data_IF_142138538048
#
_entry.id   IF_142138538048
#
_cell.length_a   1.000
_cell.length_b   1.000
_cell.length_c   1.000
_cell.angle_alpha   90.00
_cell.angle_beta   90.00
_cell.angle_gamma   90.00
#
_symmetry.space_group_name_H-M   'P 1'
#
loop_
_entity.id
_entity.type
_entity.pdbx_description
1 polymer ?
#
# COMPACT_ATOMS: atom_id res chain seq x y z
N UNK A 1 -18.51 -5.55 -4.09
CA UNK A 1 -17.78 -6.35 -3.06
C UNK A 1 -16.79 -6.88 -3.59
N UNK A 2 -15.53 -6.75 -3.83
CA UNK A 2 -14.60 -7.82 -3.90
C UNK A 2 -14.56 -9.14 -2.97
N UNK A 3 -14.79 -10.26 -3.50
CA UNK A 3 -14.03 -11.58 -3.14
C UNK A 3 -12.75 -11.71 -3.39
N UNK A 4 -12.05 -11.66 -2.04
CA UNK A 4 -10.87 -11.35 -2.26
C UNK A 4 -10.67 -13.55 -2.28
N UNK A 5 -9.62 -13.85 -3.64
CA UNK A 5 -9.80 -14.89 -4.20
C UNK A 5 -8.60 -15.92 -2.80
N UNK A 6 -8.45 -15.53 -2.07
CA UNK A 6 -7.78 -15.92 -0.62
C UNK A 6 -8.64 -16.27 0.25
N UNK A 7 -10.25 -15.89 0.10
CA UNK A 7 -11.56 -16.29 0.85
C UNK A 7 -11.74 -17.33 0.41
N UNK A 8 -11.93 -17.63 -0.75
CA UNK A 8 -12.07 -18.86 -1.87
C UNK A 8 -11.28 -19.94 -1.43
N UNK A 9 -9.55 -19.69 -1.60
CA UNK A 9 -9.28 -20.76 -1.65
C UNK A 9 -8.73 -21.43 0.02
N UNK A 10 -9.48 -20.34 1.18
CA UNK A 10 -9.51 -20.71 2.61
C UNK A 10 -10.78 -21.68 2.62
N UNK A 11 -11.76 -21.38 2.15
CA UNK A 11 -13.14 -22.26 2.17
C UNK A 11 -12.61 -23.49 1.64
N UNK A 12 -12.55 -23.68 0.41
CA UNK A 12 -11.97 -25.04 -0.57
C UNK A 12 -11.14 -25.75 0.67
N UNK A 13 -9.99 -25.71 0.70
CA UNK A 13 -8.57 -26.54 1.53
C UNK A 13 -9.86 -26.96 2.91
N UNK A 14 -11.05 -26.16 3.24
CA UNK A 14 -11.11 -26.98 4.96
C UNK A 14 -11.87 -27.76 4.88
N UNK A 15 -12.95 -28.27 3.32
CA UNK A 15 -13.55 -29.26 4.02
C UNK A 15 -13.81 -30.26 2.81
N UNK A 16 -12.41 -30.39 2.27
CA UNK A 16 -12.56 -31.73 1.06
C UNK A 16 -13.19 -32.36 -0.27
N UNK A 17 -14.45 -31.86 -0.15
CA UNK A 17 -15.34 -31.56 -0.76
C UNK A 17 -15.75 -30.34 -1.47
N UNK A 18 -16.37 -30.41 -2.60
CA UNK A 18 -17.11 -28.35 -3.26
C UNK A 18 -18.21 -28.78 -2.59
N UNK A 19 -18.70 -27.87 -1.52
CA UNK A 19 -20.20 -27.83 -1.37
C UNK A 19 -20.61 -27.01 -2.25
N UNK A 20 -22.03 -26.91 -3.09
CA UNK A 20 -22.96 -26.57 -3.71
C UNK A 20 -22.83 -24.66 -2.84
N UNK A 21 -22.80 -23.58 -3.88
CA UNK A 21 -22.64 -22.53 -3.80
C UNK A 21 -24.04 -21.88 -2.74
N UNK A 22 -25.17 -22.21 -2.98
CA UNK A 22 -26.39 -22.53 -2.02
C UNK A 22 -26.45 -22.35 -1.02
N UNK A 23 -25.41 -23.27 -0.18
CA UNK A 23 -25.23 -23.62 1.33
C UNK A 23 -23.99 -22.85 2.24
N UNK A 24 -23.38 -21.85 1.43
CA UNK A 24 -22.61 -20.87 2.15
C UNK A 24 -23.54 -19.69 2.54
N UNK A 25 -23.56 -19.27 3.72
CA UNK A 25 -24.37 -18.13 4.83
C UNK A 25 -23.11 -17.10 4.75
N UNK A 26 -23.38 -16.00 4.09
CA UNK A 26 -22.69 -14.93 4.56
C UNK A 26 -22.85 -13.82 5.19
N UNK A 27 -23.89 -13.90 6.29
CA UNK A 27 -24.85 -12.72 6.53
C UNK A 27 -24.91 -12.68 8.57
N UNK A 28 -23.42 -13.33 8.67
CA UNK A 28 -23.25 -12.87 10.24
C UNK A 28 -22.01 -11.96 10.50
N UNK A 29 -22.31 -10.61 11.30
CA UNK A 29 -21.47 -9.99 11.85
C UNK A 29 -21.30 -10.79 13.17
N UNK A 30 -19.85 -10.75 13.94
CA UNK A 30 -19.56 -11.58 15.20
C UNK A 30 -19.29 -10.18 15.94
N UNK A 31 -20.17 -10.59 16.24
CA UNK A 31 -20.76 -10.00 17.88
C UNK A 31 -19.57 -10.92 18.81
N UNK A 32 -19.39 -9.51 19.93
CA UNK A 32 -18.77 -10.24 21.30
C UNK A 32 -19.78 -10.79 21.99
N UNK A 33 -19.92 -11.80 22.60
CA UNK A 33 -20.46 -11.83 23.87
C UNK A 33 -19.19 -12.58 24.62
N UNK A 34 -19.20 -11.81 26.06
CA UNK A 34 -18.45 -12.63 27.04
C UNK A 34 -19.17 -13.33 27.90
N UNK A 35 -18.59 -14.64 28.67
CA UNK A 35 -19.22 -15.18 29.34
C UNK A 35 -20.47 -15.96 29.35
N UNK A 36 -20.65 -17.66 28.84
CA UNK A 36 -21.35 -18.27 29.53
C UNK A 36 -21.01 -19.97 29.71
N UNK A 37 -20.77 -20.31 30.75
CA UNK A 37 -20.59 -21.93 30.98
C UNK A 37 -21.43 -22.87 30.24
N UNK A 38 -21.02 -23.76 28.99
CA UNK A 38 -21.55 -25.36 29.62
C UNK A 38 -20.64 -26.19 29.17
N UNK A 39 -20.15 -27.62 29.57
CA UNK A 39 -20.10 -28.66 29.25
C UNK A 39 -20.21 -29.03 28.15
N UNK A 40 -19.67 -30.22 26.98
CA UNK A 40 -19.82 -30.85 26.14
C UNK A 40 -18.57 -31.60 25.52
N UNK A 41 -18.30 -32.51 24.76
CA UNK A 41 -17.98 -34.14 25.36
C UNK A 41 -16.68 -34.24 24.15
N UNK A 42 -15.76 -34.82 24.56
CA UNK A 42 -14.59 -35.29 23.80
C UNK A 42 -15.07 -36.52 22.77
N UNK A 43 -14.80 -36.97 21.88
CA UNK A 43 -14.84 -38.09 21.03
C UNK A 43 -13.66 -37.94 20.33
N UNK A 44 -12.63 -39.80 20.20
CA UNK A 44 -11.70 -39.74 20.05
C UNK A 44 -11.96 -40.31 18.05
N UNK A 45 -11.22 -39.46 17.18
CA UNK A 45 -10.83 -39.59 16.03
C UNK A 45 -9.99 -40.83 15.88
N UNK A 46 -10.97 -42.06 14.78
CA UNK A 46 -11.10 -43.31 14.33
C UNK A 46 -10.39 -42.58 12.96
N UNK A 47 -9.27 -43.32 12.57
CA UNK A 47 -8.75 -43.02 10.97
C UNK A 47 -9.33 -44.08 10.16
N UNK A 48 -9.99 -43.85 8.78
CA UNK A 48 -10.11 -44.31 7.90
C UNK A 48 -8.92 -43.83 6.43
N UNK A 49 -7.84 -44.87 6.45
CA UNK A 49 -6.90 -44.16 5.26
C UNK A 49 -7.96 -45.38 3.84
N UNK A 50 -8.11 -44.87 3.06
CA UNK A 50 -8.32 -45.80 1.33
C UNK A 50 -7.59 -45.01 0.98
N UNK A 51 -7.10 -45.71 0.10
CA UNK A 51 -5.70 -45.88 -1.00
C UNK A 51 -6.41 -46.04 -2.35
N UNK A 52 -6.51 -44.90 -3.14
CA UNK A 52 -6.93 -44.62 -4.29
C UNK A 52 -7.80 -43.12 -4.77
N UNK A 53 -6.71 -42.07 -4.66
CA UNK A 53 -7.73 -40.48 -5.68
C UNK A 53 -6.24 -40.54 -6.27
N UNK A 54 -6.53 -40.68 -7.90
CA UNK A 54 -5.38 -40.12 -8.72
C UNK A 54 -5.15 -38.52 -8.82
N UNK A 55 -4.38 -38.18 -8.28
CA UNK A 55 -4.61 -36.69 -8.29
C UNK A 55 -3.97 -35.73 -9.51
N UNK A 56 -5.10 -35.87 -10.72
CA UNK A 56 -5.09 -34.70 -11.73
C UNK A 56 -6.10 -34.71 -11.83
N UNK A 57 -6.38 -33.16 -10.88
CA UNK A 57 -7.02 -31.95 -11.36
C UNK A 57 -6.96 -31.65 -12.51
N UNK A 58 -7.71 -31.80 -14.17
CA UNK A 58 -7.69 -30.84 -14.72
C UNK A 58 -9.00 -29.56 -14.38
N UNK A 59 -8.55 -28.59 -14.39
CA UNK A 59 -9.17 -27.54 -14.29
C UNK A 59 -9.75 -27.40 -15.55
N UNK A 60 -10.85 -27.96 -15.25
CA UNK A 60 -12.28 -27.51 -16.15
C UNK A 60 -12.80 -25.90 -16.16
N UNK A 61 -12.37 -25.92 -17.37
CA UNK A 61 -12.68 -24.37 -18.10
C UNK A 61 -14.02 -23.88 -17.43
N UNK A 62 -14.50 -23.15 -16.91
CA UNK A 62 -15.91 -22.07 -16.59
C UNK A 62 -16.22 -21.92 -17.27
N UNK A 63 -17.78 -22.63 -17.49
CA UNK A 63 -19.13 -22.52 -18.22
C UNK A 63 -20.13 -21.34 -18.22
N UNK A 64 -20.74 -21.08 -19.16
CA UNK A 64 -21.53 -20.22 -19.00
C UNK A 64 -22.92 -20.86 -18.28
N UNK A 65 -22.86 -21.82 -17.68
CA UNK A 65 -24.46 -22.07 -16.72
C UNK A 65 -23.65 -21.97 -15.32
N UNK A 66 -22.21 -21.91 -15.02
CA UNK A 66 -21.69 -21.48 -13.83
C UNK A 66 -21.45 -20.13 -13.57
N UNK A 67 -21.54 -19.22 -14.85
CA UNK A 67 -21.82 -17.72 -14.71
C UNK A 67 -23.32 -17.81 -14.85
N UNK A 68 -24.22 -17.96 -14.93
CA UNK A 68 -26.00 -17.60 -14.60
C UNK A 68 -25.98 -18.09 -13.38
N UNK A 69 -25.80 -19.45 -12.70
CA UNK A 69 -25.61 -19.53 -11.75
C UNK A 69 -25.60 -18.35 -10.69
N UNK A 70 -24.38 -17.98 -10.67
CA UNK A 70 -23.73 -17.08 -10.04
C UNK A 70 -23.86 -15.43 -10.34
N UNK A 71 -24.96 -15.03 -11.20
CA UNK A 71 -25.68 -14.06 -11.54
C UNK A 71 -26.60 -14.66 -10.59
N UNK A 72 -27.64 -15.25 -10.42
CA UNK A 72 -28.58 -15.24 -9.68
C UNK A 72 -28.65 -15.54 -8.33
N UNK A 73 -27.40 -15.44 -8.13
CA UNK A 73 -27.63 -15.26 -6.32
C UNK A 73 -26.79 -14.06 -6.00
N UNK A 74 -25.97 -13.33 -7.08
CA UNK A 74 -25.73 -12.00 -6.87
C UNK A 74 -25.78 -10.89 -8.51
N UNK A 75 -27.13 -10.67 -8.18
CA UNK A 75 -27.56 -9.47 -9.30
C UNK A 75 -26.88 -8.44 -9.60
N UNK A 76 -26.39 -8.41 -9.33
CA UNK A 76 -25.46 -7.03 -9.08
C UNK A 76 -23.89 -6.87 -9.07
N UNK A 77 -23.30 -8.51 -9.45
CA UNK A 77 -21.69 -8.96 -9.73
C UNK A 77 -20.93 -8.35 -11.33
N UNK A 78 -20.52 -7.25 -11.67
CA UNK A 78 -20.09 -7.36 -12.24
C UNK A 78 -19.36 -8.07 -12.98
N UNK A 79 -19.49 -8.87 -14.09
CA UNK A 79 -18.58 -9.90 -14.86
C UNK A 79 -17.75 -8.83 -15.81
N UNK A 80 -16.23 -9.05 -16.21
CA UNK A 80 -15.82 -8.48 -17.24
C UNK A 80 -15.55 -9.88 -17.70
N UNK A 81 -16.41 -9.81 -18.97
CA UNK A 81 -16.18 -10.64 -19.81
C UNK A 81 -15.03 -10.26 -21.18
N UNK A 82 -13.90 -10.61 -21.29
CA UNK A 82 -13.59 -9.94 -22.47
C UNK A 82 -13.48 -10.34 -23.44
N UNK A 83 -14.23 -9.52 -24.28
CA UNK A 83 -15.08 -9.71 -26.21
C UNK A 83 -14.12 -10.35 -26.83
N UNK A 84 -14.08 -11.69 -27.05
CA UNK A 84 -14.11 -12.28 -28.30
C UNK A 84 -14.92 -12.29 -29.56
N UNK A 85 -14.54 -10.87 -30.15
CA UNK A 85 -15.62 -10.45 -31.15
C UNK A 85 -16.33 -11.05 -32.33
N UNK A 86 -17.41 -10.55 -33.12
CA UNK A 86 -17.50 -11.03 -33.87
C UNK A 86 -19.63 -11.30 -33.91
N UNK A 87 -20.30 -9.87 -34.82
CA UNK A 87 -21.65 -10.46 -35.49
C UNK A 87 -22.38 -8.88 -35.11
N UNK A 88 -22.80 -8.36 -36.26
CA UNK A 88 -23.49 -7.12 -36.09
C UNK A 88 -24.88 -7.53 -35.79
N UNK A 89 -25.42 -5.94 -35.16
CA UNK A 89 -26.48 -5.60 -35.63
C UNK A 89 -27.07 -4.36 -35.27
N UNK A 90 -26.98 -2.86 -35.83
CA UNK A 90 -28.31 -2.06 -35.31
C UNK A 90 -28.14 -1.15 -34.74
N UNK A 91 -27.29 0.02 -34.81
CA UNK A 91 -27.99 1.03 -33.65
C UNK A 91 -28.87 1.52 -32.67
N UNK A 92 -28.59 1.95 -31.43
CA UNK A 92 -29.46 2.81 -30.45
C UNK A 92 -28.32 3.72 -30.13
N UNK A 93 -28.42 4.87 -30.49
CA UNK A 93 -27.66 6.74 -29.93
C UNK A 93 -27.77 6.95 -28.64
N UNK A 94 -27.28 6.17 -27.39
CA UNK A 94 -27.16 6.73 -26.37
C UNK A 94 -26.20 7.28 -25.90
N UNK A 95 -25.67 8.94 -25.94
CA UNK A 95 -24.87 9.82 -26.28
C UNK A 95 -24.53 9.32 -24.87
N UNK A 96 -23.82 8.42 -24.27
CA UNK A 96 -23.18 8.07 -22.75
C UNK A 96 -21.52 9.18 -23.59
N UNK A 97 -21.53 10.51 -23.23
CA UNK A 97 -20.24 11.07 -23.21
C UNK A 97 -19.57 9.76 -22.46
N UNK A 98 -18.70 9.18 -23.40
CA UNK A 98 -17.37 8.24 -23.33
C UNK A 98 -16.92 9.61 -22.12
N UNK A 99 -17.00 9.52 -20.86
CA UNK A 99 -16.12 10.47 -19.92
C UNK A 99 -14.65 9.28 -19.99
N UNK A 100 -13.63 9.46 -20.98
CA UNK A 100 -12.71 8.92 -21.12
C UNK A 100 -11.98 8.25 -19.31
N UNK A 101 -12.81 7.12 -19.58
CA UNK A 101 -12.36 6.40 -18.18
C UNK A 101 -11.01 6.04 -18.53
N UNK A 102 -10.04 7.13 -17.97
CA UNK A 102 -9.02 7.78 -17.68
C UNK A 102 -8.43 6.43 -16.60
N UNK A 103 -7.37 6.13 -18.19
CA UNK A 103 -6.40 4.80 -17.22
C UNK A 103 -5.88 4.61 -15.92
N UNK A 104 -6.42 4.47 -15.12
CA UNK A 104 -5.59 4.71 -13.90
C UNK A 104 -4.44 4.23 -14.48
N UNK A 105 -3.13 4.35 -13.35
CA UNK A 105 -1.82 3.87 -13.68
C UNK A 105 -2.02 2.50 -13.18
N UNK A 106 -1.44 1.36 -13.69
CA UNK A 106 -1.27 0.08 -13.10
C UNK A 106 -0.60 0.29 -12.15
N UNK A 107 -0.70 -0.98 -10.52
CA UNK A 107 0.04 -1.07 -9.86
C UNK A 107 1.04 -2.10 -10.48
N UNK A 108 2.16 -1.68 -9.39
CA UNK A 108 3.85 -2.64 -9.88
C UNK A 108 3.00 -4.02 -9.46
N UNK A 109 2.25 -4.55 -8.78
CA UNK A 109 1.86 -5.74 -8.69
C UNK A 109 1.58 -6.39 -9.79
N UNK A 110 0.93 -6.24 -10.92
CA UNK A 110 0.45 -6.42 -12.37
C UNK A 110 1.38 -6.76 -12.67
N UNK A 111 2.62 -6.42 -12.66
CA UNK A 111 4.17 -6.86 -13.24
C UNK A 111 4.43 -8.41 -13.45
N UNK A 112 3.64 -9.18 -12.29
CA UNK A 112 3.60 -10.13 -12.09
C UNK A 112 3.48 -11.57 -13.32
N UNK A 113 4.79 -12.03 -13.46
CA UNK A 113 5.06 -13.10 -14.73
C UNK A 113 4.48 -14.63 -14.50
N UNK A 114 3.61 -15.50 -14.31
CA UNK A 114 4.26 -16.82 -13.95
C UNK A 114 5.05 -17.71 -14.50
N UNK A 115 5.48 -17.20 -15.60
CA UNK A 115 6.41 -17.79 -16.24
C UNK A 115 7.58 -17.56 -16.21
N UNK A 116 8.07 -16.10 -15.44
CA UNK A 116 9.13 -15.64 -15.32
C UNK A 116 10.07 -16.62 -14.01
N UNK A 117 9.08 -17.08 -13.21
CA UNK A 117 9.87 -18.54 -12.32
C UNK A 117 10.58 -19.37 -12.71
N UNK A 118 10.46 -19.94 -13.90
CA UNK A 118 10.91 -21.10 -14.95
C UNK A 118 12.33 -20.39 -15.61
N UNK A 119 12.37 -18.90 -15.64
CA UNK A 119 13.33 -18.69 -16.53
C UNK A 119 14.54 -18.64 -15.27
N UNK A 120 16.15 -19.08 -16.36
CA UNK A 120 17.22 -19.04 -15.85
C UNK A 120 17.64 -17.08 -14.58
N UNK A 121 17.96 -17.13 -14.06
CA UNK A 121 18.31 -15.63 -13.09
C UNK A 121 18.68 -14.63 -14.08
N UNK A 122 19.19 -14.82 -14.74
CA UNK A 122 20.27 -13.93 -15.88
C UNK A 122 18.96 -13.21 -16.84
N UNK A 123 18.17 -14.20 -17.60
CA UNK A 123 17.19 -13.67 -18.01
C UNK A 123 15.74 -12.92 -17.42
N UNK A 124 15.26 -13.92 -16.27
CA UNK A 124 15.02 -12.79 -15.26
C UNK A 124 15.11 -11.03 -14.99
N UNK A 125 16.59 -10.99 -15.38
CA UNK A 125 17.33 -10.06 -14.40
C UNK A 125 17.19 -8.82 -16.07
N UNK A 126 17.64 -9.34 -17.09
CA UNK A 126 17.48 -8.42 -18.26
C UNK A 126 16.08 -8.08 -18.57
N UNK A 127 15.10 -9.01 -18.40
CA UNK A 127 13.67 -8.23 -18.21
C UNK A 127 13.07 -7.52 -17.15
N UNK A 128 13.90 -7.39 -16.27
CA UNK A 128 13.48 -5.89 -14.88
C UNK A 128 14.02 -4.96 -15.67
N UNK A 129 15.77 -4.94 -16.45
CA UNK A 129 15.99 -4.01 -17.11
C UNK A 129 15.07 -3.66 -17.87
N UNK A 130 14.51 -3.96 -18.63
CA UNK A 130 13.77 -3.50 -20.05
C UNK A 130 12.27 -2.85 -19.23
N UNK A 131 11.25 -3.63 -18.30
CA UNK A 131 10.23 -3.60 -17.67
C UNK A 131 10.76 -1.92 -16.63
N UNK A 132 11.61 -1.60 -16.09
CA UNK A 132 12.43 -0.06 -15.41
C UNK A 132 11.94 1.10 -16.57
N UNK A 133 12.50 0.69 -17.74
CA UNK A 133 12.32 1.70 -18.68
C UNK A 133 10.50 1.48 -19.74
N UNK A 134 9.62 0.85 -19.71
CA UNK A 134 8.62 0.73 -19.59
C UNK A 134 7.84 1.33 -18.52
N UNK A 135 7.91 1.00 -17.49
CA UNK A 135 7.43 1.52 -16.11
C UNK A 135 7.71 3.40 -16.78
N UNK A 136 8.91 3.87 -16.87
CA UNK A 136 8.83 5.29 -17.27
C UNK A 136 8.21 5.41 -17.94
N UNK A 137 7.99 5.32 -19.33
CA UNK A 137 7.39 5.64 -20.36
C UNK A 137 5.49 5.38 -20.09
N UNK A 138 5.09 4.30 -19.62
CA UNK A 138 3.97 4.62 -19.12
C UNK A 138 3.26 5.31 -17.79
N UNK A 139 4.29 5.56 -17.32
CA UNK A 139 3.52 6.74 -16.22
C UNK A 139 3.30 8.21 -16.71
N UNK A 140 1.86 8.22 -17.28
CA UNK A 140 2.05 10.02 -17.67
C UNK A 140 1.40 10.30 -16.56
N UNK A 141 1.62 12.20 -16.69
CA UNK A 141 0.77 13.21 -15.76
C UNK A 141 -0.38 13.04 -15.49
N UNK A 142 -0.78 12.43 -16.67
CA UNK A 142 -2.77 12.19 -15.76
C UNK A 142 -3.01 11.55 -15.05
N UNK A 143 -2.08 10.12 -15.47
CA UNK A 143 -2.64 8.92 -14.76
C UNK A 143 -2.31 9.09 -13.27
N UNK A 144 -0.92 10.13 -12.88
CA UNK A 144 -0.89 10.45 -11.49
C UNK A 144 -1.20 11.25 -11.09
N UNK A 145 -1.87 12.39 -12.01
CA UNK A 145 -2.93 13.11 -11.43
C UNK A 145 -4.25 12.38 -11.13
N UNK A 146 -4.84 11.52 -11.58
CA UNK A 146 -5.41 10.50 -11.14
C UNK A 146 -5.72 9.94 -9.72
N UNK A 147 -4.95 8.70 -9.91
CA UNK A 147 -4.28 8.20 -9.17
C UNK A 147 -3.93 8.98 -7.58
N UNK A 148 -3.23 10.04 -7.73
CA UNK A 148 -3.48 10.86 -6.31
C UNK A 148 -5.02 11.53 -5.88
N UNK A 149 -5.80 11.79 -6.79
CA UNK A 149 -7.24 12.13 -6.25
C UNK A 149 -8.10 11.15 -5.65
N UNK A 150 -7.60 9.33 -6.52
CA UNK A 150 -8.41 8.52 -6.25
C UNK A 150 -8.20 8.15 -4.52
N UNK A 151 -6.48 8.20 -3.88
CA UNK A 151 -6.16 7.93 -2.78
C UNK A 151 -5.97 9.05 -1.72
N UNK A 152 -6.38 10.34 -2.01
CA UNK A 152 -6.80 10.91 -1.11
C UNK A 152 -7.30 10.73 0.59
N UNK A 153 -7.85 9.65 0.24
CA UNK A 153 -8.14 8.88 1.73
C UNK A 153 -7.17 7.68 2.13
N UNK A 154 -5.64 8.15 2.38
CA UNK A 154 -4.94 7.36 2.08
C UNK A 154 -5.07 5.71 2.71
N UNK A 155 -5.08 5.70 3.62
CA UNK A 155 -5.07 4.44 4.79
C UNK A 155 -6.08 3.58 4.91
N UNK A 156 -7.63 4.44 4.79
CA UNK A 156 -9.09 3.55 4.32
C UNK A 156 -9.00 3.49 3.16
N UNK A 157 -8.28 3.80 1.74
CA UNK A 157 -8.53 4.01 0.80
C UNK A 157 -7.35 2.49 0.12
N UNK A 158 -8.16 1.49 -0.51
CA UNK A 158 -7.73 0.40 -0.77
C UNK A 158 -6.57 0.64 -1.85
N UNK A 159 -6.92 1.14 -3.11
CA UNK A 159 -6.03 1.14 -4.20
C UNK A 159 -4.74 1.89 -3.73
N UNK A 160 -5.01 2.95 -2.32
CA UNK A 160 -3.90 3.50 -1.66
C UNK A 160 -2.63 2.06 -1.58
N UNK A 161 -3.27 1.49 -1.18
CA UNK A 161 -2.16 0.56 -0.22
C UNK A 161 -1.83 -0.59 -1.45
N UNK A 162 -1.99 -1.06 -2.67
CA UNK A 162 -2.01 -1.32 -3.92
C UNK A 162 -1.13 -1.18 -3.97
N UNK A 163 -1.15 0.48 -4.93
CA UNK A 163 -0.07 1.50 -5.86
C UNK A 163 1.21 1.55 -4.59
N UNK A 164 0.85 1.59 -3.26
CA UNK A 164 1.93 1.82 -2.47
C UNK A 164 3.24 0.35 -2.55
N UNK A 165 2.21 -1.06 -2.98
CA UNK A 165 3.42 -1.80 -2.55
C UNK A 165 4.65 -1.91 -3.85
N UNK A 166 5.15 -2.54 -3.34
CA UNK A 166 7.09 -2.64 -4.37
C UNK A 166 7.45 -1.13 -4.71
N UNK A 167 6.55 -0.49 -4.14
CA UNK A 167 7.75 0.80 -3.81
C UNK A 167 7.90 1.62 -2.62
N UNK A 168 9.22 2.32 -3.16
CA UNK A 168 9.86 2.35 -1.84
C UNK A 168 9.46 4.15 -1.31
N UNK A 169 9.04 4.04 -0.31
CA UNK A 169 8.46 4.87 0.35
C UNK A 169 8.99 5.80 0.92
N UNK A 170 8.78 7.25 1.88
CA UNK A 170 9.70 8.10 2.69
C UNK A 170 9.68 7.43 3.88
N UNK A 171 8.69 6.52 4.77
CA UNK A 171 9.31 5.55 6.02
C UNK A 171 10.09 4.70 6.10
N UNK A 172 10.26 3.84 4.57
CA UNK A 172 11.47 3.19 4.58
C UNK A 172 12.41 3.45 3.76
N UNK A 173 12.56 5.07 3.37
CA UNK A 173 13.71 5.19 2.90
C UNK A 173 14.74 5.31 3.60
N UNK A 174 15.05 5.74 4.81
CA UNK A 174 15.84 5.35 5.86
C UNK A 174 16.71 4.12 6.14
N UNK A 175 15.34 3.88 6.04
CA UNK A 175 15.99 2.10 6.12
C UNK A 175 17.03 1.59 4.87
N UNK A 176 16.30 2.03 3.85
CA UNK A 176 17.15 1.92 2.78
C UNK A 176 18.40 2.62 2.61
N UNK A 177 18.82 3.94 2.97
CA UNK A 177 19.78 5.01 3.21
C UNK A 177 21.15 4.21 4.00
N UNK A 178 20.57 3.39 5.47
CA UNK A 178 21.60 2.89 6.18
C UNK A 178 22.00 1.76 5.56
N UNK A 179 21.50 0.71 4.77
CA UNK A 179 21.33 -0.67 4.07
C UNK A 179 23.25 -0.52 4.48
N UNK A 180 23.90 -1.60 5.23
CA UNK A 180 25.35 -2.51 4.71
C UNK A 180 25.50 -3.39 3.17
N UNK A 181 25.86 -3.57 2.68
CA UNK A 181 26.36 -4.52 1.54
C UNK A 181 26.25 -5.67 1.71
N UNK A 182 26.38 -6.23 3.11
CA UNK A 182 26.22 -7.46 3.93
C UNK A 182 25.10 -7.31 4.71
N UNK A 183 24.19 -6.69 4.61
CA UNK A 183 22.67 -7.20 5.29
C UNK A 183 22.11 -7.50 4.77
N UNK A 184 21.34 -8.86 4.93
CA UNK A 184 20.32 -9.71 3.74
C UNK A 184 18.97 -8.83 3.68
N UNK A 185 18.76 -8.62 2.05
CA UNK A 185 17.73 -7.81 1.83
C UNK A 185 16.37 -8.61 1.73
N UNK A 186 16.48 -9.78 2.28
CA UNK A 186 14.63 -10.37 2.74
C UNK A 186 13.94 -9.57 3.49
N UNK A 187 14.07 -9.02 4.54
CA UNK A 187 13.16 -8.20 5.52
C UNK A 187 13.19 -6.75 5.09
N UNK A 188 13.73 -5.86 4.07
CA UNK A 188 13.66 -4.62 3.53
C UNK A 188 12.63 -5.31 1.84
N UNK A 189 12.42 -5.79 1.39
CA UNK A 189 12.07 -6.29 0.32
C UNK A 189 10.63 -6.55 1.03
N UNK A 190 10.52 -7.86 1.72
CA UNK A 190 9.29 -7.81 2.15
C UNK A 190 8.13 -6.83 3.18
N UNK A 191 9.09 -5.74 3.58
CA UNK A 191 8.11 -3.93 4.42
C UNK A 191 8.14 -3.96 2.69
N UNK A 192 8.99 -3.79 1.81
CA UNK A 192 8.63 -2.61 0.85
C UNK A 192 7.02 -3.35 -0.07
N UNK A 193 7.19 -5.11 -0.62
CA UNK A 193 6.17 -5.67 -0.65
C UNK A 193 4.94 -5.85 0.00
N UNK A 194 5.58 -5.39 1.20
CA UNK A 194 4.09 -5.06 2.40
C UNK A 194 3.63 -6.61 2.45
N UNK A 195 4.27 -7.54 2.39
CA UNK A 195 3.50 -9.23 2.67
C UNK A 195 3.30 -9.10 4.20
N UNK A 196 4.82 -8.30 5.43
CA UNK A 196 4.11 -8.97 6.75
C UNK A 196 3.04 -7.61 7.32
N UNK A 197 2.42 -7.37 6.33
CA UNK A 197 1.00 -6.23 7.08
C UNK A 197 0.22 -7.16 7.91
N UNK A 198 0.44 -6.68 9.32
CA UNK A 198 -0.11 -7.21 10.49
C UNK A 198 -1.09 -5.75 10.58
N UNK A 199 -2.19 -6.18 10.87
CA UNK A 199 -3.46 -4.79 11.81
C UNK A 199 -3.25 -5.04 12.95
N UNK A 200 -1.95 -4.12 13.45
CA UNK A 200 -0.79 -4.14 14.64
C UNK A 200 -1.90 -2.81 15.45
N UNK A 201 -2.72 -3.02 16.38
CA UNK A 201 -3.47 -2.37 17.34
C UNK A 201 -2.84 -2.08 18.38
N UNK A 202 -1.32 -1.09 17.92
CA UNK A 202 -1.03 -0.10 18.98
C UNK A 202 -1.04 1.20 19.57
N UNK A 203 -1.14 1.23 20.70
CA UNK A 203 -1.38 2.57 20.80
C UNK A 203 -1.42 3.53 20.15
N UNK A 204 0.37 3.80 20.01
CA UNK A 204 0.94 4.75 19.41
C UNK A 204 0.66 4.83 17.84
N UNK A 205 -0.04 3.58 17.04
CA UNK A 205 -0.72 4.09 15.88
C UNK A 205 -1.63 3.93 16.07
N UNK A 206 -2.79 3.97 16.41
CA UNK A 206 -3.87 4.43 16.71
C UNK A 206 -4.11 6.03 17.47
N UNK A 207 -3.03 6.31 18.61
CA UNK A 207 -3.37 7.53 18.99
C UNK A 207 -3.06 8.46 17.13
N UNK A 208 -1.67 8.07 17.06
CA UNK A 208 -1.34 8.89 15.78
C UNK A 208 -2.64 9.00 14.38
N UNK A 209 -3.17 7.89 14.16
CA UNK A 209 -4.04 8.39 13.36
C UNK A 209 -5.10 9.32 13.54
N UNK A 210 -6.00 9.14 14.92
CA UNK A 210 -6.96 9.32 15.40
C UNK A 210 -6.74 10.91 15.74
N UNK A 211 -5.84 11.21 15.97
CA UNK A 211 -5.46 13.07 16.18
C UNK A 211 -4.54 13.53 15.13
N UNK A 212 -4.13 12.66 14.18
CA UNK A 212 -3.79 13.29 13.02
C UNK A 212 -4.69 14.59 11.97
N UNK A 213 -6.13 14.61 12.11
CA UNK A 213 -6.99 15.11 11.69
C UNK A 213 -7.10 17.04 12.80
N UNK A 214 -6.89 16.10 13.87
CA UNK A 214 -7.13 17.39 15.11
C UNK A 214 -5.64 18.21 14.60
N UNK A 215 -4.23 17.52 14.84
CA UNK A 215 -3.30 18.52 14.62
C UNK A 215 -3.33 19.38 13.34
N UNK A 216 -3.67 18.53 12.00
CA UNK A 216 -3.99 19.27 10.67
C UNK A 216 -4.54 20.43 10.64
N UNK A 217 -5.95 20.31 11.55
CA UNK A 217 -6.89 21.73 12.04
C UNK A 217 -6.50 22.93 12.87
N UNK A 218 -5.47 22.38 13.56
CA UNK A 218 -4.45 23.13 14.52
C UNK A 218 -3.84 24.07 13.41
N UNK A 219 -3.09 23.36 12.76
CA UNK A 219 -2.16 23.72 11.64
C UNK A 219 -2.65 24.84 10.30
N UNK A 220 -3.76 24.53 9.97
CA UNK A 220 -4.65 25.18 9.17
C UNK A 220 -4.79 26.28 9.70
N UNK A 221 -5.02 26.41 10.92
CA UNK A 221 -5.60 27.93 11.50
C UNK A 221 -4.79 28.92 12.07
N UNK A 222 -3.67 28.10 12.12
CA UNK A 222 -2.51 29.28 12.56
C UNK A 222 -1.58 29.83 11.37
N UNK A 223 -1.72 28.45 10.44
CA UNK A 223 -1.15 29.22 9.08
C UNK A 223 -1.96 30.33 8.21
N UNK A 224 -3.19 30.26 8.49
CA UNK A 224 -4.44 30.51 7.52
C UNK A 224 -4.31 32.91 7.97
N UNK A 225 -4.10 32.17 9.69
CA UNK A 225 -3.72 33.99 10.17
C UNK A 225 -1.86 34.56 9.67
N UNK A 226 -1.03 33.27 9.41
CA UNK A 226 0.14 33.95 9.01
C UNK A 226 0.13 33.72 7.63
N UNK A 227 -0.39 33.62 6.76
CA UNK A 227 0.33 33.76 5.30
C UNK A 227 -1.28 33.95 4.59
N UNK A 228 -0.95 34.52 3.85
CA UNK A 228 -2.17 34.94 2.67
C UNK A 228 -2.69 34.48 1.75
N UNK A 229 -3.40 33.85 1.51
CA UNK A 229 -4.38 32.80 0.42
C UNK A 229 -3.73 31.74 0.62
N UNK A 230 -3.76 31.02 1.74
CA UNK A 230 -3.28 29.92 2.85
C UNK A 230 -4.42 28.95 2.31
N UNK A 231 -4.01 28.19 1.42
CA UNK A 231 -4.84 26.83 1.53
C UNK A 231 -3.97 25.29 1.87
N UNK A 232 -4.56 24.08 2.82
CA UNK A 232 -4.32 23.02 3.16
C UNK A 232 -5.39 22.35 2.13
N UNK A 233 -4.93 21.08 1.40
CA UNK A 233 -5.43 20.03 1.14
C UNK A 233 -5.44 18.89 1.43
N UNK A 234 -6.15 17.98 1.45
CA UNK A 234 -5.42 16.53 1.67
C UNK A 234 -4.58 15.70 0.25
N UNK A 235 -3.84 15.30 0.85
CA UNK A 235 -2.91 14.51 -0.54
C UNK A 235 -3.06 12.95 -0.86
N UNK A 236 -3.27 12.46 -1.90
CA UNK A 236 -3.34 11.04 -2.38
C UNK A 236 -1.23 10.58 -2.17
N UNK A 237 -1.37 9.59 -2.97
CA UNK A 237 -0.18 9.14 -3.19
C UNK A 237 0.18 9.49 -4.79
N UNK A 238 1.56 10.06 -4.50
CA UNK A 238 2.33 10.87 -5.48
C UNK A 238 3.23 9.49 -5.97
N UNK A 239 3.63 9.82 -7.24
CA UNK A 239 4.79 9.16 -7.54
C UNK A 239 5.42 9.58 -8.61
N UNK A 240 7.05 9.50 -8.46
CA UNK A 240 8.18 10.28 -9.43
C UNK A 240 7.84 9.66 -10.60
N UNK A 241 7.37 10.65 -12.04
CA UNK A 241 7.22 10.05 -13.08
C UNK A 241 8.81 9.60 -13.52
N UNK A 242 9.63 9.75 -13.48
CA UNK A 242 11.41 9.78 -13.62
C UNK A 242 11.88 8.59 -12.64
N UNK A 243 11.05 8.21 -12.11
CA UNK A 243 11.41 6.70 -11.07
C UNK A 243 10.69 6.24 -10.15
N UNK A 244 9.17 5.40 -11.15
CA UNK A 244 8.18 5.36 -10.78
C UNK A 244 7.88 4.09 -9.32
N UNK A 245 9.21 3.41 -9.43
CA UNK A 245 9.57 2.43 -7.80
C UNK A 245 9.41 3.58 -6.64
N UNK A 246 9.57 5.26 -6.59
CA UNK A 246 9.35 6.02 -5.45
C UNK A 246 7.93 6.34 -5.50
N UNK A 247 7.26 6.02 -4.05
CA UNK A 247 6.47 7.13 -3.56
C UNK A 247 6.21 7.70 -2.54
N UNK A 248 5.46 8.90 -2.07
CA UNK A 248 4.91 9.48 -1.20
C UNK A 248 3.84 9.82 -1.11
N UNK A 249 3.11 9.62 0.36
CA UNK A 249 1.95 10.24 0.86
C UNK A 249 2.01 11.29 2.18
N UNK A 250 2.19 12.43 1.61
CA UNK A 250 2.43 13.80 2.17
C UNK A 250 0.93 13.96 2.80
N UNK A 251 0.88 13.80 4.84
CA UNK A 251 -0.56 14.66 5.18
C UNK A 251 -1.52 15.70 4.78
N UNK A 252 -0.16 16.71 4.02
CA UNK A 252 -1.35 17.58 3.28
C UNK A 252 -0.52 18.65 2.50
N UNK A 253 -1.09 18.91 1.13
CA UNK A 253 -0.52 19.99 0.35
C UNK A 253 -0.61 21.21 0.68
N UNK A 254 0.22 22.23 1.06
CA UNK A 254 0.67 23.37 0.99
C UNK A 254 0.79 24.32 -0.10
N UNK A 255 -0.14 25.51 0.27
CA UNK A 255 -0.08 26.38 -1.05
C UNK A 255 -0.52 27.91 -0.36
N UNK A 256 0.41 28.76 -0.22
CA UNK A 256 0.40 30.24 -0.32
C UNK A 256 0.80 31.67 -1.29
N UNK A 257 0.16 32.73 -1.13
CA UNK A 257 1.13 33.27 -1.77
C UNK A 257 2.26 34.11 -1.83
N UNK A 258 2.73 33.93 -0.69
CA UNK A 258 4.41 34.11 0.00
C UNK A 258 5.14 33.16 0.13
N UNK A 259 4.89 32.03 -0.40
CA UNK A 259 5.70 30.67 0.46
C UNK A 259 5.97 29.48 -1.19
N UNK A 260 4.66 29.92 -2.25
CA UNK A 260 4.36 29.13 -2.89
C UNK A 260 3.78 27.36 -2.13
N UNK A 261 3.78 26.26 -3.33
CA UNK A 261 3.43 25.04 -2.78
C UNK A 261 4.62 24.21 -2.05
N UNK A 262 3.85 23.64 -1.42
CA UNK A 262 4.88 22.89 -0.01
C UNK A 262 4.24 21.44 0.55
N UNK A 263 4.50 20.61 1.10
CA UNK A 263 3.88 19.52 1.80
C UNK A 263 3.69 19.42 3.19
N UNK A 264 2.78 19.45 3.90
CA UNK A 264 2.48 18.96 4.86
C UNK A 264 3.28 17.64 5.62
N UNK A 265 3.53 17.33 6.68
CA UNK A 265 3.93 16.14 7.61
C UNK A 265 3.70 16.43 9.17
N UNK A 266 2.92 15.96 9.42
CA UNK A 266 2.04 15.89 11.06
C UNK A 266 2.53 14.99 11.73
N UNK A 267 2.51 15.15 12.67
CA UNK A 267 3.18 14.21 13.98
C UNK A 267 2.42 14.46 15.23
N UNK A 268 2.18 13.21 15.85
CA UNK A 268 1.43 13.31 17.09
C UNK A 268 2.38 12.10 17.76
N UNK A 269 3.28 12.38 18.85
CA UNK A 269 4.01 11.10 18.87
C UNK A 269 2.95 10.74 20.51
N UNK A 270 3.00 9.52 20.39
CA UNK A 270 2.06 8.81 21.73
C UNK A 270 2.82 8.99 23.08
N UNK A 271 3.98 8.97 22.99
CA UNK A 271 5.19 8.89 23.97
C UNK A 271 5.38 10.79 24.66
N UNK A 272 5.27 11.67 24.00
CA UNK A 272 5.32 13.05 24.86
C UNK A 272 3.38 13.62 24.08
N UNK A 273 2.65 12.75 24.29
CA UNK A 273 0.89 13.28 24.04
C UNK A 273 1.11 14.39 25.31
N UNK A 274 0.72 14.33 25.95
CA UNK A 274 0.46 15.24 27.19
C UNK A 274 1.60 16.56 27.67
N UNK A 275 2.45 16.92 26.57
CA UNK A 275 3.44 17.89 26.13
C UNK A 275 5.23 17.20 25.99
N UNK A 276 5.99 18.38 25.91
CA UNK A 276 7.18 17.92 25.47
C UNK A 276 8.14 18.07 26.60
N UNK A 277 7.72 18.12 27.80
CA UNK A 277 8.97 18.26 28.85
C UNK A 277 9.74 17.19 28.84
N UNK A 278 10.92 16.75 29.40
CA UNK A 278 12.08 15.86 28.78
C UNK A 278 12.05 15.30 27.62
N UNK A 279 11.55 15.58 26.32
CA UNK A 279 11.72 15.60 25.44
C UNK A 279 13.21 15.28 25.18
N UNK A 280 14.01 16.38 25.56
CA UNK A 280 14.98 16.30 25.12
C UNK A 280 16.43 15.48 25.59
N UNK A 281 15.56 15.19 26.99
CA UNK A 281 16.60 13.98 27.34
C UNK A 281 16.40 12.05 26.99
N UNK A 282 15.41 11.82 25.54
CA UNK A 282 15.23 10.69 24.95
C UNK A 282 16.08 11.16 23.24
N UNK A 283 17.12 9.86 23.37
CA UNK A 283 17.80 10.42 22.05
C UNK A 283 17.04 9.71 21.02
N UNK A 284 15.82 8.94 21.32
CA UNK A 284 14.77 8.86 20.33
C UNK A 284 13.80 9.95 19.42
N UNK A 285 13.95 10.93 20.67
CA UNK A 285 13.15 12.11 20.35
C UNK A 285 13.46 12.34 18.83
N UNK A 286 12.53 12.88 17.92
CA UNK A 286 12.60 13.36 16.28
C UNK A 286 13.63 14.58 16.06
N UNK A 287 13.47 15.70 17.38
CA UNK A 287 13.62 16.76 17.27
C UNK A 287 15.10 17.36 18.21
N UNK A 288 16.10 18.14 17.97
CA UNK A 288 17.26 18.85 18.97
C UNK A 288 16.83 19.53 19.87
N UNK A 289 17.42 20.00 20.60
CA UNK A 289 17.32 20.64 21.77
C UNK A 289 16.66 22.57 21.39
N UNK A 290 16.79 22.60 20.05
CA UNK A 290 16.19 23.74 19.04
C UNK A 290 15.13 23.65 18.48
N UNK A 291 14.68 22.58 18.93
CA UNK A 291 13.25 21.91 18.60
C UNK A 291 13.14 21.84 16.58
N UNK A 292 14.57 21.63 16.14
CA UNK A 292 14.47 21.85 15.05
C UNK A 292 14.81 19.66 14.88
N UNK A 293 14.52 20.01 13.76
CA UNK A 293 13.90 18.40 13.23
C UNK A 293 15.80 17.42 12.96
N UNK A 294 16.22 16.64 13.42
CA UNK A 294 17.06 15.91 13.88
C UNK A 294 17.67 15.22 12.24
N UNK A 295 18.53 15.81 11.51
CA UNK A 295 18.91 15.19 10.38
C UNK A 295 18.86 13.82 9.83
N UNK A 296 19.58 13.30 11.42
CA UNK A 296 19.83 11.71 11.03
C UNK A 296 18.49 10.56 11.51
N UNK A 297 17.29 11.73 11.54
CA UNK A 297 16.25 11.41 11.76
C UNK A 297 15.77 10.68 11.16
N UNK A 298 14.73 9.40 10.86
CA UNK A 298 14.20 8.82 9.97
C UNK A 298 12.76 9.47 8.87
N UNK A 299 12.75 10.73 9.90
CA UNK A 299 11.65 11.33 9.40
C UNK A 299 12.13 12.40 8.65
N UNK A 300 13.25 12.98 9.06
CA UNK A 300 13.84 13.77 8.06
C UNK A 300 14.20 13.17 6.30
N UNK A 301 14.49 12.05 5.82
CA UNK A 301 14.21 11.31 4.89
C UNK A 301 13.60 10.96 4.44
N UNK A 302 12.26 11.17 5.23
CA UNK A 302 10.44 11.07 4.91
C UNK A 302 10.42 12.33 4.00
N UNK A 303 10.65 13.47 5.07
CA UNK A 303 10.28 14.70 4.52
C UNK A 303 10.92 15.18 3.35
N UNK A 304 12.01 14.84 2.79
CA UNK A 304 12.84 15.03 1.71
C UNK A 304 12.75 13.98 0.44
N UNK A 305 12.29 12.68 1.01
CA UNK A 305 11.53 12.20 -0.23
C UNK A 305 10.16 12.56 -0.77
N UNK A 306 9.62 13.24 0.25
CA UNK A 306 7.81 13.71 -0.45
C UNK A 306 8.20 15.14 -0.83
N UNK A 307 9.42 15.79 -0.17
CA UNK A 307 9.56 17.10 -1.20
C UNK A 307 9.82 17.04 -2.96
N UNK A 308 10.85 15.91 -3.42
CA UNK A 308 11.51 15.45 -4.52
C UNK A 308 10.58 14.55 -4.79
N UNK A 309 9.65 13.50 -4.67
CA UNK A 309 8.85 12.71 -5.34
C UNK A 309 7.39 13.92 -5.50
N UNK A 310 7.09 15.25 -4.74
CA UNK A 310 5.95 16.13 -4.89
C UNK A 310 6.17 17.32 -5.51
N UNK A 311 7.83 17.75 -5.89
CA UNK A 311 8.51 18.30 -7.01
C UNK A 311 8.38 19.70 -6.39
N UNK A 312 8.52 19.66 -4.86
CA UNK A 312 8.16 21.05 -3.90
C UNK A 312 9.31 21.23 -3.05
N UNK A 313 9.52 22.31 -2.67
CA UNK A 313 11.13 22.79 -2.17
C UNK A 313 10.86 23.17 -1.09
N UNK A 314 9.81 23.12 0.33
CA UNK A 314 9.69 22.34 1.51
C UNK A 314 8.74 21.83 1.71
N UNK A 315 9.09 20.98 3.06
CA UNK A 315 7.85 20.69 3.56
C UNK A 315 7.55 21.46 4.95
N UNK A 316 6.50 21.52 5.52
CA UNK A 316 6.19 21.85 7.06
C UNK A 316 6.26 20.76 7.85
N UNK A 317 6.83 20.72 8.75
CA UNK A 317 6.86 19.77 9.74
C UNK A 317 6.26 20.32 11.28
N UNK A 318 4.82 20.04 11.55
CA UNK A 318 3.97 20.19 12.44
C UNK A 318 4.02 18.94 13.28
N UNK A 319 4.79 19.43 14.64
CA UNK A 319 4.03 17.92 15.97
C UNK A 319 3.26 18.56 16.84
N UNK A 320 2.80 17.85 16.96
CA UNK A 320 1.06 17.93 17.72
C UNK A 320 1.02 17.50 18.82
N UNK A 321 0.92 18.06 19.91
CA UNK A 321 0.66 17.06 21.68
C UNK A 321 -0.80 18.05 22.09
N UNK A 322 -1.34 17.45 23.49
CA UNK A 322 -2.20 18.44 24.22
C UNK A 322 -1.93 19.60 24.40
N UNK A 323 -0.67 19.54 24.66
CA UNK A 323 -0.22 20.91 25.44
C UNK A 323 0.38 21.87 24.99
N UNK A 324 1.01 21.20 23.60
CA UNK A 324 1.82 22.32 22.42
C UNK A 324 1.84 21.81 21.61
N UNK A 325 2.47 22.79 20.73
CA UNK A 325 2.93 22.45 18.65
C UNK A 325 4.12 23.31 18.60
N UNK A 326 4.69 22.34 18.11
CA UNK A 326 5.88 22.58 17.20
C UNK A 326 5.84 22.63 15.57
N UNK A 327 5.75 23.99 15.12
CA UNK A 327 6.11 24.38 13.63
C UNK A 327 7.38 24.22 12.82
N UNK A 328 7.98 23.77 12.51
CA UNK A 328 9.29 24.03 11.37
C UNK A 328 8.94 23.84 10.03
N UNK A 329 9.77 24.90 8.93
CA UNK A 329 9.78 24.58 7.59
C UNK A 329 11.00 23.64 6.93
N UNK A 330 10.94 22.84 6.96
CA UNK A 330 12.26 21.61 5.97
C UNK A 330 12.16 22.28 4.96
N UNK A 331 13.58 22.73 4.38
CA UNK A 331 13.46 23.09 3.04
C UNK A 331 14.29 21.12 2.33
N UNK A 332 13.78 21.20 0.85
CA UNK A 332 14.72 20.36 0.01
C UNK A 332 16.00 20.40 -0.06
N UNK A 333 16.61 19.38 0.04
CA UNK A 333 18.14 19.00 0.41
C UNK A 333 18.74 17.65 -0.45
N UNK A 334 19.09 18.10 -1.77
CA UNK A 334 19.38 17.23 -2.82
C UNK A 334 20.87 16.56 -2.63
N UNK A 335 21.58 17.19 -1.66
CA UNK A 335 22.74 15.96 -1.22
C UNK A 335 22.12 14.69 -0.63
N UNK A 336 21.00 15.43 1.13
CA UNK A 336 20.17 14.41 1.28
C UNK A 336 20.23 12.80 0.75
N UNK A 337 19.39 13.37 -0.39
CA UNK A 337 18.94 11.93 -1.48
C UNK A 337 19.70 11.87 -2.15
N UNK A 338 21.02 12.35 -2.58
CA UNK A 338 21.55 11.51 -3.61
C UNK A 338 22.06 9.92 -3.69
N UNK A 339 22.57 9.41 -2.44
CA UNK A 339 23.18 8.40 -2.45
C UNK A 339 21.66 7.35 -1.95
N UNK A 340 20.71 7.90 -0.82
CA UNK A 340 19.34 7.21 -0.69
C UNK A 340 18.84 7.09 -2.11
N UNK A 341 18.76 7.53 -2.98
CA UNK A 341 18.10 7.24 -4.07
C UNK A 341 18.67 6.32 -4.94
N UNK A 342 20.43 6.22 -5.25
CA UNK A 342 20.67 4.98 -5.96
C UNK A 342 21.00 3.87 -5.27
N UNK A 343 20.76 4.12 -3.63
CA UNK A 343 20.33 2.50 -3.34
C UNK A 343 19.05 2.27 -3.50
N UNK A 344 18.21 2.95 -2.99
CA UNK A 344 16.78 2.68 -3.60
C UNK A 344 16.49 1.75 -5.26
N UNK A 345 17.31 2.66 -5.97
CA UNK A 345 17.10 2.19 -7.32
C UNK A 345 18.20 0.50 -7.23
N UNK A 346 18.81 0.39 -6.89
CA UNK A 346 19.45 -0.64 -7.31
C UNK A 346 18.83 -1.87 -6.41
N UNK A 347 18.13 -1.43 -5.12
CA UNK A 347 17.34 -2.52 -4.41
C UNK A 347 16.66 -2.71 -5.05
N UNK A 348 15.55 -1.49 -5.74
CA UNK A 348 14.53 -1.96 -6.82
C UNK A 348 14.55 -3.04 -7.60
N UNK A 349 15.69 -2.35 -8.47
CA UNK A 349 16.10 -3.29 -9.82
C UNK A 349 16.60 -4.84 -9.42
N UNK A 350 17.63 -5.40 -8.13
CA UNK A 350 18.01 -6.28 -7.88
C UNK A 350 16.96 -6.99 -7.05
N UNK A 351 16.42 -6.46 -6.28
CA UNK A 351 15.23 -7.49 -5.58
C UNK A 351 14.01 -7.04 -5.77
N UNK A 352 13.59 -6.31 -5.62
CA UNK A 352 11.98 -6.03 -5.89
C UNK A 352 11.63 -5.98 -6.85
N UNK A 353 11.81 -6.04 -7.99
CA UNK A 353 11.21 -6.04 -9.18
C UNK A 353 11.39 -7.49 -9.79
N UNK A 354 12.27 -8.14 -9.60
CA UNK A 354 12.57 -9.78 -9.31
C UNK A 354 11.00 -10.21 -8.79
N UNK A 355 11.02 -9.55 -7.21
CA UNK A 355 10.28 -10.34 -6.39
C UNK A 355 8.64 -9.73 -7.24
N UNK A 356 8.62 -8.76 -7.48
CA UNK A 356 7.02 -8.53 -8.49
C UNK A 356 6.77 -9.55 -9.46
N UNK A 357 7.73 -9.68 -10.05
CA UNK A 357 7.91 -10.71 -11.68
C UNK A 357 7.32 -11.92 -11.04
N UNK A 358 8.65 -12.53 -10.13
CA UNK A 358 7.89 -13.91 -9.50
C UNK A 358 7.38 -14.48 -8.50
N UNK A 359 7.14 -13.66 -7.77
CA UNK A 359 6.27 -13.58 -6.00
C UNK A 359 7.38 -14.89 -5.55
N UNK A 360 8.64 -14.96 -5.85
CA UNK A 360 9.33 -16.36 -5.23
C UNK A 360 8.76 -16.31 -3.61
N UNK A 361 9.43 -15.40 -2.80
CA UNK A 361 9.55 -14.61 -1.20
C UNK A 361 8.21 -15.42 -0.69
N UNK A 362 6.80 -14.60 -1.38
CA UNK A 362 5.71 -14.82 -0.98
C UNK A 362 5.26 -16.40 -0.52
N UNK A 363 5.50 -17.12 -1.99
CA UNK A 363 5.12 -18.67 -1.93
C UNK A 363 6.01 -19.21 -0.71
N UNK A 364 7.09 -19.24 -0.64
CA UNK A 364 8.44 -19.71 0.15
C UNK A 364 7.75 -19.63 1.97
N UNK A 365 7.16 -18.52 1.96
CA UNK A 365 6.21 -17.79 3.27
C UNK A 365 5.27 -18.97 3.40
N UNK A 366 4.22 -19.09 2.34
CA UNK A 366 3.15 -20.08 2.11
C UNK A 366 3.72 -21.09 2.53
N UNK A 367 4.30 -21.82 2.19
CA UNK A 367 5.28 -23.53 2.34
C UNK A 367 5.45 -23.34 3.84
N UNK A 368 5.85 -22.70 4.18
CA UNK A 368 6.41 -22.95 5.45
C UNK A 368 5.75 -23.22 6.27
N UNK A 369 4.33 -22.13 6.41
CA UNK A 369 3.20 -22.41 7.17
C UNK A 369 2.50 -23.79 7.29
N UNK A 370 2.73 -24.67 6.38
CA UNK A 370 1.64 -25.87 6.16
C UNK A 370 3.02 -27.14 5.52
N UNK A 371 3.56 -27.50 6.82
CA UNK A 371 4.19 -28.81 6.36
C UNK A 371 3.33 -30.04 6.20
N UNK A 372 3.31 -30.61 4.86
CA UNK A 372 2.63 -31.40 5.08
C UNK A 372 2.62 -32.88 5.95
#
# INVERSE_FOLDING_TARGET
>A
MYIDILQLERHVKKEGRTSPLSKINFSRPKQNAESLTSVAPKYPMTNFYSPEIDNRILYAEINDQDLMQLKSVFPTAAILTSVVGGGSSETDTASETEEEMLSLLEPLTSLYDPTAKTLPPEDVQQRCIGLMHSLQISTTAEALAQLELVTREQAKCQDWHVHRMGRVTGSVLHRVASLQDNTPRLKIVEKIMQYNRKDLDLPALNWGRDMEETARKAYNTAMEQMHTGFTLTHAGLHIKKESPFLGASPDGLVSCTCCGSGVLEVKCPYKYREGLLGCHDDPSFCMDAALELKHTHPYYYQVQLQMYVCGVQFCDFFLWTKAETVYRRITFDKNVLEMPLKKAEQLFIDHILPELLTRHLLLVQTFAFYPW
#
